data_IF_296448314065
#
_entry.id   IF_296448314065
#
_cell.length_a   1.000
_cell.length_b   1.000
_cell.length_c   1.000
_cell.angle_alpha   90.00
_cell.angle_beta   90.00
_cell.angle_gamma   90.00
#
_symmetry.space_group_name_H-M   'P 1'
#
loop_
_entity.id
_entity.type
_entity.pdbx_description
1 polymer ?
#
# COMPACT_ATOMS: atom_id res chain seq x y z
N UNK A 1 32.49 -10.18 3.94
CA UNK A 1 31.13 -10.89 3.64
C UNK A 1 30.61 -12.17 4.50
N UNK A 2 29.48 -11.75 4.97
CA UNK A 2 29.16 -13.18 6.00
C UNK A 2 29.44 -14.59 4.87
N UNK A 3 29.45 -15.56 5.66
CA UNK A 3 29.20 -16.69 4.62
C UNK A 3 27.38 -16.97 4.10
N UNK A 4 27.34 -17.20 3.25
CA UNK A 4 25.97 -18.21 2.57
C UNK A 4 25.17 -18.61 4.47
N UNK A 5 25.86 -19.51 4.74
CA UNK A 5 24.95 -20.24 5.56
C UNK A 5 23.92 -18.83 7.03
N UNK A 6 25.29 -17.99 6.98
CA UNK A 6 24.86 -17.15 8.39
C UNK A 6 24.07 -16.61 8.04
N UNK A 7 23.89 -16.22 6.29
CA UNK A 7 23.20 -15.05 5.51
C UNK A 7 21.80 -15.84 5.32
N UNK A 8 21.70 -17.18 5.21
CA UNK A 8 20.39 -18.40 5.39
C UNK A 8 20.06 -17.84 6.78
N UNK A 9 21.01 -18.37 7.72
CA UNK A 9 20.40 -18.24 9.12
C UNK A 9 20.16 -16.70 9.68
N UNK A 10 20.42 -15.92 9.38
CA UNK A 10 19.62 -14.40 9.35
C UNK A 10 18.59 -14.01 9.04
N UNK A 11 18.50 -14.69 7.61
CA UNK A 11 17.39 -14.55 6.73
C UNK A 11 16.09 -15.54 7.47
N UNK A 12 16.63 -16.76 8.25
CA UNK A 12 15.38 -17.24 8.35
C UNK A 12 15.10 -17.08 10.18
N UNK A 13 15.87 -16.35 10.50
CA UNK A 13 15.42 -15.78 11.99
C UNK A 13 15.04 -14.43 12.19
N UNK A 14 15.18 -13.56 11.18
CA UNK A 14 14.33 -12.57 10.61
C UNK A 14 13.17 -13.28 10.33
N UNK A 15 12.97 -13.76 9.40
CA UNK A 15 11.72 -14.38 8.91
C UNK A 15 10.73 -14.94 10.11
N UNK A 16 11.17 -15.71 10.52
CA UNK A 16 10.46 -16.42 11.52
C UNK A 16 10.01 -15.61 13.20
N UNK A 17 10.55 -14.82 13.11
CA UNK A 17 10.56 -13.95 14.16
C UNK A 17 9.71 -12.88 13.57
N UNK A 18 9.64 -12.37 12.39
CA UNK A 18 8.61 -11.53 11.62
C UNK A 18 6.99 -12.07 11.67
N UNK A 19 7.07 -13.65 11.17
CA UNK A 19 6.12 -14.23 11.45
C UNK A 19 5.46 -14.57 13.01
N UNK A 20 6.63 -15.03 13.79
CA UNK A 20 5.77 -14.65 14.95
C UNK A 20 5.15 -13.28 15.83
N UNK A 21 6.29 -12.25 15.21
CA UNK A 21 5.32 -10.81 15.59
C UNK A 21 4.10 -10.85 14.73
N UNK A 22 3.91 -11.01 13.54
CA UNK A 22 2.77 -11.15 12.85
C UNK A 22 1.13 -11.90 13.27
N UNK A 23 2.01 -13.09 14.27
CA UNK A 23 0.83 -14.30 14.35
C UNK A 23 0.54 -13.61 15.92
N UNK A 24 0.98 -12.99 16.83
CA UNK A 24 0.99 -12.38 18.02
C UNK A 24 -0.01 -11.31 17.97
N UNK A 25 0.58 -10.10 17.12
CA UNK A 25 -0.57 -8.85 16.98
C UNK A 25 -1.66 -9.60 16.11
N UNK A 26 -1.77 -9.49 15.22
CA UNK A 26 -3.32 -10.18 14.35
C UNK A 26 -3.63 -11.20 15.39
N UNK A 27 -3.13 -11.78 16.00
CA UNK A 27 -4.41 -12.71 17.46
C UNK A 27 -5.01 -11.70 18.40
N UNK A 28 -4.02 -10.91 18.76
CA UNK A 28 -4.67 -9.95 19.91
C UNK A 28 -5.56 -8.94 19.06
N UNK A 29 -5.28 -8.69 17.65
CA UNK A 29 -6.68 -7.95 17.16
C UNK A 29 -7.82 -8.73 16.69
N UNK A 30 -7.53 -9.75 16.19
CA UNK A 30 -8.85 -10.56 15.76
C UNK A 30 -9.05 -11.36 17.06
N UNK A 31 -8.68 -11.18 17.95
CA UNK A 31 -9.49 -11.79 19.41
C UNK A 31 -9.38 -13.83 19.02
N UNK A 32 -8.67 -14.19 17.75
CA UNK A 32 -8.44 -15.61 17.94
C UNK A 32 -7.37 -15.96 17.30
N UNK A 33 -6.26 -17.34 17.25
CA UNK A 33 -5.46 -17.41 17.14
C UNK A 33 -5.52 -17.54 15.57
N UNK A 34 -4.57 -16.98 14.59
CA UNK A 34 -4.57 -16.08 13.65
C UNK A 34 -3.37 -16.26 12.94
N UNK A 35 -2.44 -16.89 11.91
CA UNK A 35 -1.49 -16.75 10.95
C UNK A 35 -2.07 -16.45 9.26
N UNK A 36 -1.84 -14.98 9.88
CA UNK A 36 -2.53 -14.31 8.52
C UNK A 36 -1.58 -14.75 7.05
N UNK A 37 -0.40 -15.00 6.98
CA UNK A 37 -0.02 -15.19 6.00
C UNK A 37 -0.30 -16.69 5.11
N UNK A 38 -0.19 -17.75 6.48
CA UNK A 38 -1.16 -19.06 6.36
C UNK A 38 -2.20 -18.79 5.96
N UNK A 39 -3.28 -18.18 6.09
CA UNK A 39 -4.63 -18.78 6.09
C UNK A 39 -4.48 -17.34 4.04
N UNK A 40 -3.97 -16.16 4.23
CA UNK A 40 -3.97 -16.31 2.98
C UNK A 40 -3.11 -17.59 2.11
N UNK A 41 -2.22 -17.76 2.42
CA UNK A 41 -1.41 -18.58 1.55
C UNK A 41 -2.63 -20.16 0.80
N UNK A 42 -2.94 -20.33 2.06
CA UNK A 42 -4.93 -21.26 1.55
C UNK A 42 -5.12 -21.05 1.13
N UNK A 43 -6.19 -19.73 1.35
CA UNK A 43 -7.10 -18.91 0.30
C UNK A 43 -6.30 -18.83 -1.49
N UNK A 44 -5.45 -18.54 -1.55
CA UNK A 44 -4.66 -18.05 -2.48
C UNK A 44 -4.18 -19.63 -3.84
N UNK A 45 -2.97 -20.27 -2.88
CA UNK A 45 -2.39 -20.76 -3.35
C UNK A 45 -2.88 -22.39 -3.60
N UNK A 46 -3.98 -22.61 -2.17
CA UNK A 46 -4.65 -23.75 -2.49
C UNK A 46 -5.95 -24.22 -2.68
N UNK A 47 -6.60 -22.70 -2.49
CA UNK A 47 -8.19 -23.04 -2.84
C UNK A 47 -8.56 -22.06 -4.60
N UNK A 48 -7.59 -21.32 -4.63
CA UNK A 48 -7.66 -20.91 -5.93
C UNK A 48 -8.13 -19.78 -6.41
N UNK A 49 -8.85 -19.10 -5.27
CA UNK A 49 -10.05 -17.90 -5.34
C UNK A 49 -9.58 -16.95 -5.45
N UNK A 50 -8.00 -16.43 -5.66
CA UNK A 50 -7.82 -15.20 -5.97
C UNK A 50 -8.37 -14.29 -7.28
N UNK A 51 -9.02 -14.98 -8.20
CA UNK A 51 -9.22 -14.58 -9.73
C UNK A 51 -10.94 -13.93 -9.36
N UNK A 52 -11.54 -14.12 -7.63
CA UNK A 52 -13.23 -14.14 -8.05
C UNK A 52 -12.57 -12.46 -7.31
N UNK A 53 -11.70 -11.92 -7.22
CA UNK A 53 -11.43 -10.59 -7.01
C UNK A 53 -10.75 -9.88 -8.06
N UNK A 54 -10.97 -10.48 -9.53
CA UNK A 54 -10.41 -9.74 -10.64
C UNK A 54 -9.18 -10.14 -11.06
N UNK A 55 -8.80 -10.01 -12.25
CA UNK A 55 -7.30 -10.27 -12.37
C UNK A 55 -6.64 -9.40 -13.66
N UNK A 56 -5.61 -9.01 -13.19
CA UNK A 56 -4.90 -7.99 -14.58
C UNK A 56 -3.80 -8.73 -15.59
N UNK A 57 -3.06 -8.30 -16.61
CA UNK A 57 -1.98 -8.76 -17.03
C UNK A 57 -0.79 -8.79 -15.97
N UNK A 58 0.43 -9.69 -16.74
CA UNK A 58 2.08 -9.60 -15.98
C UNK A 58 1.81 -8.35 -15.71
N UNK A 59 2.56 -7.73 -16.96
CA UNK A 59 2.74 -6.34 -17.03
C UNK A 59 2.21 -5.00 -15.71
N UNK A 60 0.87 -5.57 -15.14
CA UNK A 60 0.27 -4.20 -14.67
C UNK A 60 0.87 -3.16 -13.72
N UNK A 61 1.57 -3.90 -12.74
CA UNK A 61 2.83 -3.43 -11.88
C UNK A 61 3.67 -2.08 -12.61
N UNK A 62 4.82 -2.48 -13.80
CA UNK A 62 5.15 -1.86 -14.03
C UNK A 62 4.77 -0.91 -14.84
N UNK A 63 3.65 -0.89 -15.99
CA UNK A 63 3.05 -0.41 -16.96
C UNK A 63 2.22 1.02 -16.02
N UNK A 64 1.27 0.46 -15.45
CA UNK A 64 0.37 1.35 -14.74
C UNK A 64 0.32 1.22 -13.17
N UNK A 65 0.42 0.37 -12.19
CA UNK A 65 0.58 0.76 -10.82
C UNK A 65 1.48 1.79 -10.38
N UNK A 66 2.81 1.50 -10.55
CA UNK A 66 3.97 2.30 -9.81
C UNK A 66 4.12 3.51 -10.72
N UNK A 67 4.16 3.67 -12.12
CA UNK A 67 4.04 4.70 -12.54
C UNK A 67 2.90 5.58 -12.03
N UNK A 68 1.83 5.31 -12.19
CA UNK A 68 1.18 6.24 -11.07
C UNK A 68 1.03 6.25 -9.69
N UNK A 69 1.55 5.66 -9.11
CA UNK A 69 2.04 6.14 -7.59
C UNK A 69 3.38 6.54 -7.58
N UNK A 70 4.46 7.17 -8.26
CA UNK A 70 5.10 7.97 -8.85
C UNK A 70 5.00 9.03 -9.07
N UNK A 71 4.07 8.92 -10.41
CA UNK A 71 3.36 10.34 -10.76
C UNK A 71 5.40 10.66 -11.74
N UNK A 72 5.12 12.00 -11.67
CA UNK A 72 6.22 12.21 -12.48
C UNK A 72 8.05 11.91 -12.21
N UNK A 73 8.38 11.82 -11.31
CA UNK A 73 9.05 11.01 -10.26
C UNK A 73 9.84 10.01 -11.23
N UNK A 74 8.64 9.06 -11.49
CA UNK A 74 9.11 7.62 -11.89
C UNK A 74 10.09 8.25 -12.95
N UNK A 75 10.22 9.25 -13.99
CA UNK A 75 11.07 9.46 -14.60
C UNK A 75 12.63 9.44 -14.79
N UNK A 76 12.41 9.89 -13.29
CA UNK A 76 14.31 9.88 -12.65
C UNK A 76 14.63 8.91 -12.33
N UNK A 77 13.98 7.11 -12.06
CA UNK A 77 14.88 6.42 -12.26
C UNK A 77 15.38 5.68 -13.07
N UNK A 78 15.43 5.54 -13.95
CA UNK A 78 16.37 5.00 -15.27
C UNK A 78 17.75 5.63 -15.09
N UNK A 79 17.71 6.90 -14.99
CA UNK A 79 18.88 8.01 -14.95
C UNK A 79 19.63 7.52 -12.86
N UNK A 80 18.94 7.14 -12.04
CA UNK A 80 19.33 7.15 -10.54
C UNK A 80 20.28 5.69 -11.01
N UNK A 81 19.45 5.30 -11.50
CA UNK A 81 20.11 3.44 -11.57
C UNK A 81 21.67 3.54 -12.64
N UNK A 82 21.26 3.92 -13.32
CA UNK A 82 22.26 4.40 -14.28
C UNK A 82 23.43 4.73 -13.53
N UNK A 83 23.51 5.83 -12.93
CA UNK A 83 24.98 6.44 -12.21
C UNK A 83 25.29 5.98 -10.82
N UNK A 84 24.62 4.96 -9.94
CA UNK A 84 24.89 4.83 -8.70
C UNK A 84 24.55 3.42 -8.38
N UNK A 85 26.02 2.79 -8.49
CA UNK A 85 25.82 0.83 -7.93
C UNK A 85 25.27 0.62 -7.00
N UNK A 86 25.28 1.51 -5.88
CA UNK A 86 24.78 1.21 -4.43
C UNK A 86 22.88 1.32 -4.56
N UNK A 87 22.44 2.29 -5.26
CA UNK A 87 20.83 2.09 -5.41
C UNK A 87 20.29 1.05 -6.44
N UNK A 88 20.98 0.62 -7.42
CA UNK A 88 20.69 -0.14 -8.16
C UNK A 88 20.41 -2.59 -6.95
N UNK A 89 21.57 -2.30 -6.36
CA UNK A 89 21.27 -3.26 -5.38
C UNK A 89 19.83 -3.60 -4.63
N UNK A 90 19.58 -2.46 -3.96
CA UNK A 90 18.45 -2.37 -3.42
C UNK A 90 17.05 -2.76 -4.42
N UNK A 91 16.95 -1.48 -5.57
CA UNK A 91 16.44 -1.71 -6.79
C UNK A 91 16.04 -2.85 -6.88
N UNK A 92 17.39 -3.91 -7.55
CA UNK A 92 17.22 -5.19 -7.73
C UNK A 92 16.37 -6.49 -6.71
N UNK A 93 16.31 -5.76 -5.11
CA UNK A 93 15.63 -6.83 -4.45
C UNK A 93 13.79 -6.65 -4.60
N UNK A 94 13.63 -4.90 -4.70
CA UNK A 94 12.28 -4.37 -5.12
C UNK A 94 11.87 -5.02 -6.49
N UNK A 95 12.62 -4.81 -7.85
CA UNK A 95 12.72 -5.54 -9.14
C UNK A 95 12.35 -6.94 -8.70
N UNK A 96 12.97 -7.74 -8.05
CA UNK A 96 12.51 -9.33 -7.56
C UNK A 96 11.28 -9.43 -7.38
N UNK A 97 10.80 -8.71 -6.00
CA UNK A 97 9.43 -8.41 -5.35
C UNK A 97 8.28 -8.13 -6.17
N UNK A 98 8.26 -7.45 -7.16
CA UNK A 98 7.80 -6.90 -8.50
C UNK A 98 7.03 -7.79 -9.05
N UNK A 99 8.41 -8.60 -9.44
CA UNK A 99 8.19 -9.46 -10.14
C UNK A 99 8.11 -11.04 -9.76
N UNK A 100 7.70 -11.28 -8.43
CA UNK A 100 7.08 -12.41 -7.72
C UNK A 100 5.69 -12.11 -7.63
N UNK A 101 5.46 -10.96 -7.08
CA UNK A 101 3.89 -10.32 -7.06
C UNK A 101 3.05 -10.43 -8.49
N UNK A 102 4.35 -9.80 -9.52
CA UNK A 102 3.49 -9.76 -11.03
C UNK A 102 2.87 -11.53 -11.64
N UNK A 103 3.48 -12.61 -11.19
CA UNK A 103 2.77 -13.63 -11.05
C UNK A 103 1.14 -13.97 -10.50
N UNK A 104 0.94 -13.24 -9.89
CA UNK A 104 -0.11 -13.61 -9.05
C UNK A 104 -1.62 -13.02 -9.92
N UNK A 105 -2.54 -13.78 -10.10
CA UNK A 105 -3.59 -13.28 -11.61
C UNK A 105 -3.98 -12.39 -10.75
N UNK A 106 -4.50 -12.15 -9.18
CA UNK A 106 -5.01 -10.86 -8.54
C UNK A 106 -3.57 -9.68 -8.43
N UNK A 107 -4.45 -8.88 -8.68
CA UNK A 107 -3.41 -7.27 -8.24
C UNK A 107 -4.09 -6.35 -7.89
N UNK A 108 -3.19 -5.97 -6.47
CA UNK A 108 -3.39 -4.59 -6.01
C UNK A 108 -2.14 -3.92 -5.75
N UNK A 109 -2.33 -2.25 -5.88
CA UNK A 109 -1.24 -1.67 -5.32
C UNK A 109 -0.89 -1.95 -4.24
N UNK A 110 -1.38 -2.24 -3.22
CA UNK A 110 -0.93 -2.84 -1.60
C UNK A 110 -0.25 -3.87 -1.77
N UNK A 111 -0.28 -4.71 -2.60
CA UNK A 111 0.57 -5.50 -2.62
C UNK A 111 2.08 -5.08 -2.70
N UNK A 112 2.38 -4.11 -3.98
CA UNK A 112 3.85 -3.65 -3.59
C UNK A 112 4.01 -2.74 -3.39
N UNK A 113 3.20 -1.92 -2.72
CA UNK A 113 3.70 -0.55 -1.97
C UNK A 113 4.88 -0.43 -0.86
N UNK A 114 5.14 -0.95 -0.69
CA UNK A 114 6.76 -1.40 0.12
C UNK A 114 7.68 -0.86 -0.83
N UNK A 115 7.63 -0.75 -2.04
CA UNK A 115 8.83 -1.04 -3.12
C UNK A 115 8.47 0.66 -3.33
N UNK A 116 7.78 1.61 -3.05
CA UNK A 116 7.46 2.96 -3.59
C UNK A 116 9.02 3.57 -2.62
N UNK A 117 8.89 3.46 -1.44
CA UNK A 117 10.40 4.24 -0.87
C UNK A 117 11.60 3.93 -1.48
N UNK A 118 11.44 2.17 -1.91
CA UNK A 118 13.28 1.87 -2.40
C UNK A 118 13.41 2.61 -3.69
N UNK A 119 11.92 2.96 -4.47
CA UNK A 119 12.27 3.94 -5.93
C UNK A 119 12.29 5.24 -5.44
N UNK A 120 11.71 5.68 -4.26
CA UNK A 120 12.09 7.35 -3.59
C UNK A 120 13.23 7.32 -3.46
N UNK A 121 14.15 6.27 -3.23
CA UNK A 121 15.69 6.50 -2.43
C UNK A 121 16.52 6.52 -3.69
N UNK A 122 16.30 6.03 -4.99
CA UNK A 122 16.67 5.91 -6.16
C UNK A 122 16.44 7.07 -6.92
N UNK A 123 15.13 8.14 -6.67
CA UNK A 123 15.45 9.24 -7.06
C UNK A 123 15.61 10.26 -6.27
N UNK A 124 16.01 10.53 -4.70
CA UNK A 124 16.26 10.88 -4.29
C UNK A 124 17.62 10.76 -4.62
N UNK A 125 18.53 9.69 -4.80
CA UNK A 125 20.01 9.36 -5.24
C UNK A 125 20.13 10.08 -6.24
N UNK A 126 19.40 10.25 -7.42
CA UNK A 126 19.80 10.91 -8.95
C UNK A 126 19.47 12.60 -8.45
N UNK A 127 18.63 12.95 -7.45
CA UNK A 127 18.86 14.46 -7.28
C UNK A 127 19.78 15.16 -6.61
N UNK A 128 20.26 13.83 -5.87
CA UNK A 128 21.86 14.02 -4.47
C UNK A 128 22.90 15.04 -5.94
N UNK A 129 22.80 13.69 -6.85
CA UNK A 129 23.84 13.62 -8.17
C UNK A 129 23.62 15.17 -9.00
N UNK A 130 22.46 15.34 -9.47
CA UNK A 130 22.24 16.50 -10.35
C UNK A 130 22.59 17.69 -9.05
N UNK A 131 22.14 18.09 -7.95
CA UNK A 131 22.48 18.48 -6.99
C UNK A 131 24.54 19.09 -7.20
N UNK A 132 24.70 17.99 -7.17
CA UNK A 132 26.38 18.10 -6.82
C UNK A 132 27.54 18.89 -8.50
N UNK A 133 26.40 17.90 -9.17
CA UNK A 133 26.29 18.37 -10.58
C UNK A 133 25.90 19.85 -11.29
N UNK A 134 25.73 20.71 -10.37
CA UNK A 134 24.50 21.83 -10.63
C UNK A 134 25.74 23.18 -10.92
N UNK A 135 27.08 23.38 -10.63
CA UNK A 135 27.40 24.42 -11.21
C UNK A 135 28.94 24.00 -11.85
N UNK A 136 28.94 22.67 -12.56
CA UNK A 136 29.61 21.99 -13.43
C UNK A 136 29.60 22.99 -14.66
N UNK A 137 30.43 22.21 -16.07
CA UNK A 137 30.38 23.18 -17.13
C UNK A 137 28.72 22.93 -18.15
N UNK A 138 28.64 21.70 -17.55
CA UNK A 138 27.41 20.81 -18.84
C UNK A 138 26.30 21.24 -18.39
N UNK A 139 25.97 22.18 -18.32
CA UNK A 139 24.04 22.26 -18.38
C UNK A 139 23.32 21.70 -16.96
N UNK A 140 24.15 21.52 -15.58
CA UNK A 140 24.01 20.60 -14.21
C UNK A 140 22.82 21.52 -13.67
N UNK A 141 22.54 23.15 -13.80
CA UNK A 141 22.32 23.69 -13.43
C UNK A 141 20.43 23.63 -14.17
N UNK A 142 20.49 23.52 -15.52
CA UNK A 142 19.22 22.76 -16.01
C UNK A 142 18.64 21.74 -15.77
N UNK A 143 19.65 20.67 -15.67
CA UNK A 143 18.90 19.32 -15.51
C UNK A 143 18.51 19.19 -13.55
N UNK A 144 19.32 20.00 -13.05
CA UNK A 144 18.68 20.15 -11.11
C UNK A 144 17.51 20.76 -11.61
N UNK A 145 17.25 21.67 -11.93
CA UNK A 145 15.54 22.69 -11.60
C UNK A 145 14.95 22.06 -12.55
N UNK A 146 15.06 20.89 -13.74
CA UNK A 146 14.20 20.16 -14.31
C UNK A 146 13.81 19.13 -13.15
N UNK A 147 14.74 18.16 -12.97
CA UNK A 147 14.32 17.53 -11.84
C UNK A 147 13.60 17.75 -10.30
N UNK A 148 13.98 18.95 -9.87
CA UNK A 148 13.27 19.82 -8.76
C UNK A 148 11.90 20.48 -9.05
N UNK A 149 11.55 20.50 -10.43
CA UNK A 149 10.78 20.84 -11.04
C UNK A 149 9.28 19.68 -11.11
N UNK A 150 9.96 18.54 -11.57
CA UNK A 150 9.24 16.89 -11.58
C UNK A 150 8.90 16.89 -10.06
N UNK A 151 10.08 17.09 -9.01
CA UNK A 151 9.22 16.20 -7.73
C UNK A 151 8.28 17.57 -7.04
N UNK A 152 8.57 18.85 -7.78
CA UNK A 152 7.09 19.81 -7.07
C UNK A 152 5.77 19.76 -8.03
N UNK A 153 6.14 19.08 -8.95
CA UNK A 153 4.55 18.63 -10.12
C UNK A 153 3.71 17.07 -9.24
N UNK A 154 4.53 16.35 -8.86
CA UNK A 154 4.16 15.17 -8.29
C UNK A 154 3.53 15.63 -6.95
N UNK A 155 4.29 16.35 -6.39
CA UNK A 155 3.67 16.71 -4.56
C UNK A 155 2.41 17.42 -4.97
N UNK A 156 2.66 18.29 -6.41
CA UNK A 156 0.74 19.13 -6.19
C UNK A 156 -0.04 18.27 -6.50
N UNK A 157 0.24 16.97 -7.76
CA UNK A 157 -0.10 15.75 -8.35
C UNK A 157 -0.74 15.07 -7.00
N UNK A 158 -0.11 14.78 -6.19
CA UNK A 158 -0.02 13.80 -4.84
C UNK A 158 -1.62 14.58 -4.03
N UNK A 159 -1.21 16.43 -3.64
CA UNK A 159 -1.97 16.84 -3.07
C UNK A 159 -3.58 16.63 -4.08
N UNK A 160 -3.37 17.14 -5.26
CA UNK A 160 -4.93 16.40 -5.82
C UNK A 160 -5.23 15.59 -5.83
N UNK A 161 -4.76 14.36 -5.82
CA UNK A 161 -5.15 12.57 -5.67
C UNK A 161 -5.49 12.70 -4.12
N UNK A 162 -5.03 13.04 -2.97
CA UNK A 162 -5.20 12.90 -2.12
C UNK A 162 -6.35 13.87 -1.41
N UNK A 163 -6.81 14.97 -2.38
CA UNK A 163 -8.32 15.63 -2.64
C UNK A 163 -9.48 14.96 -2.95
N UNK A 164 -9.12 14.59 -3.96
CA UNK A 164 -10.06 13.30 -4.49
C UNK A 164 -10.03 11.87 -3.88
N UNK A 165 -9.09 11.31 -3.19
CA UNK A 165 -9.03 10.41 -2.27
C UNK A 165 -9.68 10.10 -1.06
N UNK A 166 -10.33 11.80 -0.46
CA UNK A 166 -11.12 11.72 0.59
C UNK A 166 -12.35 11.63 0.18
N UNK A 167 -12.96 12.02 -1.40
CA UNK A 167 -14.40 12.03 -1.51
C UNK A 167 -14.66 9.89 -1.95
N UNK A 168 -13.58 9.26 -1.81
CA UNK A 168 -13.81 7.86 -2.02
C UNK A 168 -14.35 6.75 -0.61
N UNK A 169 -14.68 7.60 0.30
CA UNK A 169 -15.22 6.97 1.79
C UNK A 169 -16.74 7.19 1.67
N UNK A 170 -17.89 6.75 0.88
CA UNK A 170 -19.53 7.37 1.12
C UNK A 170 -19.82 6.05 2.08
N UNK A 171 -18.92 5.03 2.24
CA UNK A 171 -19.72 3.75 3.37
C UNK A 171 -19.25 4.79 4.45
N UNK A 172 -18.22 5.08 5.26
CA UNK A 172 -18.28 6.09 6.38
C UNK A 172 -19.14 7.27 6.56
N UNK A 173 -19.15 8.08 5.30
CA UNK A 173 -20.39 8.87 5.34
C UNK A 173 -21.57 8.83 5.54
N UNK A 174 -22.15 7.14 4.92
CA UNK A 174 -23.07 6.65 5.46
C UNK A 174 -23.53 6.18 6.43
N UNK A 175 -22.49 5.59 7.25
CA UNK A 175 -22.70 5.36 8.94
C UNK A 175 -22.64 6.31 9.79
N UNK A 176 -21.99 7.67 9.55
CA UNK A 176 -22.23 9.32 10.20
C UNK A 176 -23.67 9.61 9.91
N UNK A 177 -24.26 9.62 8.95
CA UNK A 177 -25.12 10.29 8.41
C UNK A 177 -26.06 9.33 9.06
N UNK A 178 -26.58 8.00 9.09
CA UNK A 178 -27.03 7.13 10.25
C UNK A 178 -27.27 7.47 11.21
N UNK A 179 -25.91 7.40 12.44
CA UNK A 179 -25.83 7.91 13.59
C UNK A 179 -26.76 9.76 13.50
N UNK A 180 -26.73 10.16 12.89
CA UNK A 180 -27.09 11.60 12.61
C UNK A 180 -28.63 11.89 12.53
N UNK A 181 -29.34 10.70 12.18
CA UNK A 181 -30.48 10.08 11.97
C UNK A 181 -30.93 9.75 13.14
N UNK A 182 -30.11 9.08 14.02
CA UNK A 182 -30.69 8.57 15.40
C UNK A 182 -30.87 9.07 16.50
N UNK A 183 -30.01 10.93 15.98
CA UNK A 183 -30.16 11.81 16.76
C UNK A 183 -31.92 11.79 16.81
N UNK A 184 -32.85 12.03 16.13
CA UNK A 184 -33.71 12.12 15.75
C UNK A 184 -34.64 11.63 16.52
N UNK A 185 -34.13 10.24 17.10
CA UNK A 185 -34.91 9.08 17.64
C UNK A 185 -35.91 8.01 16.85
N UNK A 186 -34.78 7.50 15.39
CA UNK A 186 -35.38 7.04 14.56
C UNK A 186 -35.86 5.73 14.96
N UNK A 187 -34.82 4.85 15.92
CA UNK A 187 -34.66 3.54 16.09
C UNK A 187 -35.60 3.41 18.07
N UNK A 188 -36.16 4.41 17.92
CA UNK A 188 -37.16 4.67 19.26
C UNK A 188 -38.28 3.49 18.73
N UNK A 189 -38.68 2.23 20.05
CA UNK A 189 -38.87 1.64 19.71
C UNK A 189 -38.70 0.07 19.17
N UNK A 190 -37.32 -0.37 19.10
CA UNK A 190 -36.37 -1.13 18.87
C UNK A 190 -35.90 -1.75 20.33
N UNK A 191 -35.96 -2.53 20.69
CA UNK A 191 -35.45 -3.00 21.99
C UNK A 191 -33.48 -3.37 21.63
N UNK A 192 -32.96 -3.54 20.55
CA UNK A 192 -31.97 -3.97 20.10
C UNK A 192 -31.36 -3.60 17.98
N UNK A 193 -31.10 -2.46 17.97
CA UNK A 193 -31.05 -2.02 16.59
C UNK A 193 -29.77 -2.86 15.94
N UNK A 194 -30.12 -3.33 15.16
CA UNK A 194 -28.98 -3.90 13.99
C UNK A 194 -28.80 -3.28 13.08
N UNK A 195 -27.40 -3.01 12.88
CA UNK A 195 -26.98 -2.66 11.35
C UNK A 195 -26.49 -3.15 10.56
N UNK A 196 -26.38 -4.11 9.30
CA UNK A 196 -25.89 -4.76 8.86
C UNK A 196 -25.10 -3.85 8.21
N UNK A 197 -23.30 -4.08 7.71
CA UNK A 197 -22.64 -3.59 7.19
C UNK A 197 -21.68 -4.37 6.04
N UNK A 198 -22.51 -4.49 4.57
CA UNK A 198 -22.09 -5.08 3.76
C UNK A 198 -20.85 -4.86 3.07
N UNK A 199 -19.59 -5.62 2.10
CA UNK A 199 -18.75 -6.24 2.25
C UNK A 199 -17.85 -4.39 1.69
N UNK A 200 -18.99 -4.03 0.89
CA UNK A 200 -18.75 -3.02 0.04
C UNK A 200 -18.73 -1.91 0.99
N UNK A 201 -19.38 -1.20 1.70
CA UNK A 201 -19.57 -0.12 2.95
C UNK A 201 -18.34 -0.45 3.89
N UNK A 202 -17.96 -1.25 4.27
CA UNK A 202 -16.93 -1.87 5.11
C UNK A 202 -15.40 -1.18 4.53
N UNK A 203 -15.33 -1.38 3.49
CA UNK A 203 -14.50 -1.40 2.07
C UNK A 203 -14.06 0.50 1.66
N UNK A 204 -15.18 1.11 2.02
CA UNK A 204 -15.11 2.25 1.78
C UNK A 204 -15.62 3.37 2.73
N UNK A 205 -14.87 2.83 4.19
CA UNK A 205 -14.82 3.73 5.25
C UNK A 205 -15.75 3.46 6.96
N UNK A 206 -16.34 2.85 6.45
CA UNK A 206 -17.21 1.72 7.40
C UNK A 206 -16.39 0.70 8.47
N UNK A 207 -16.08 1.94 9.64
CA UNK A 207 -14.93 1.06 10.67
C UNK A 207 -15.31 1.27 12.17
N UNK A 208 -15.03 0.32 13.13
CA UNK A 208 -15.68 0.28 14.69
C UNK A 208 -15.37 2.13 14.83
N UNK A 209 -14.47 2.74 14.67
CA UNK A 209 -14.54 3.79 15.81
C UNK A 209 -15.24 5.12 15.35
N UNK A 210 -16.17 4.57 14.06
CA UNK A 210 -17.06 4.97 13.65
C UNK A 210 -18.41 4.89 14.03
N UNK A 211 -17.94 3.98 15.11
CA UNK A 211 -19.80 3.09 16.15
C UNK A 211 -20.05 3.91 16.97
N UNK A 212 -20.98 5.15 17.11
CA UNK A 212 -21.51 5.94 18.18
C UNK A 212 -22.32 4.96 19.38
N UNK A 213 -23.00 3.97 18.96
CA UNK A 213 -24.62 3.23 19.82
C UNK A 213 -24.04 2.43 20.44
N UNK A 214 -23.86 2.11 21.77
CA UNK A 214 -23.52 1.54 22.56
C UNK A 214 -24.43 0.34 22.26
N UNK A 215 -25.72 0.54 22.09
CA UNK A 215 -27.24 -0.25 22.14
C UNK A 215 -27.05 -0.83 20.59
N UNK A 216 -26.36 -0.75 19.84
CA UNK A 216 -26.61 -0.96 18.66
C UNK A 216 -25.63 -2.52 18.51
N UNK A 217 -26.10 -3.37 17.41
CA UNK A 217 -24.90 -4.58 17.00
C UNK A 217 -24.76 -4.31 16.07
N UNK A 218 -23.52 -3.84 15.47
CA UNK A 218 -23.34 -3.87 13.64
C UNK A 218 -22.47 -5.29 13.45
N UNK A 219 -23.67 -5.62 12.26
CA UNK A 219 -22.76 -7.01 11.97
C UNK A 219 -22.43 -6.98 10.42
N UNK A 220 -21.47 -7.66 10.13
CA UNK A 220 -20.79 -7.97 8.51
C UNK A 220 -21.53 -9.32 8.13
N UNK A 221 -22.46 -10.27 9.03
CA UNK A 221 -23.44 -11.12 8.53
C UNK A 221 -24.80 -10.73 8.67
N UNK A 222 -24.96 -10.76 7.38
CA UNK A 222 -26.74 -10.74 7.35
C UNK A 222 -27.58 -11.40 8.98
#
# INVERSE_FOLDING_TARGET
>A
VPSPLKLVAYAAASGLGGAALSVCVDSLLWGRLLWPEAEVFYFNAILNKSHEWGTAPLHWYITSALPRAMLGTALLIPSGLWNSRRVRDIFLCAAAYVAAFSLLPHKELRFVLYVIPVLNTVVAEELVRLWRAREGPRYGKYWFRGGTTIVAFTLFGTWGFLKVSQQNYPGGAALEQLHSLERQNVTRGLLSPRVHIDASAAQQGVTRFGEEQRRWAYSKRE
#
